data_IF_858659868333
#
_entry.id   IF_858659868333
#
_cell.length_a   1.000
_cell.length_b   1.000
_cell.length_c   1.000
_cell.angle_alpha   90.00
_cell.angle_beta   90.00
_cell.angle_gamma   90.00
#
_symmetry.space_group_name_H-M   'P 1'
#
loop_
_entity.id
_entity.type
_entity.pdbx_description
1 polymer ?
#
# COMPACT_ATOMS: atom_id res chain seq x y z
N UNK A 1 29.01 -0.36 -11.77
CA UNK A 1 29.73 -1.57 -11.71
C UNK A 1 28.89 -2.11 -12.87
N UNK A 2 29.68 -2.86 -13.43
CA UNK A 2 29.08 -3.39 -14.97
C UNK A 2 29.61 -4.98 -14.79
N UNK A 3 28.42 -5.65 -14.87
CA UNK A 3 28.77 -7.12 -14.61
C UNK A 3 29.17 -7.64 -15.43
N UNK A 4 30.15 -8.15 -15.53
CA UNK A 4 31.20 -9.42 -16.51
C UNK A 4 30.46 -10.77 -16.53
N UNK A 5 29.45 -11.35 -17.24
CA UNK A 5 28.98 -12.51 -17.00
C UNK A 5 30.15 -13.44 -18.24
N UNK A 6 30.44 -14.61 -17.46
CA UNK A 6 31.47 -15.04 -17.97
C UNK A 6 31.33 -16.37 -18.39
N UNK A 7 30.29 -17.49 -17.57
CA UNK A 7 29.53 -18.54 -17.97
C UNK A 7 28.07 -18.59 -17.38
N UNK A 8 27.53 -20.00 -17.26
CA UNK A 8 26.09 -20.03 -17.14
C UNK A 8 25.46 -19.64 -15.54
N UNK A 9 26.75 -20.22 -14.85
CA UNK A 9 26.40 -20.47 -13.28
C UNK A 9 26.64 -18.55 -12.78
N UNK A 10 27.60 -17.88 -13.84
CA UNK A 10 28.12 -16.48 -12.87
C UNK A 10 26.18 -15.76 -13.72
N UNK A 11 25.67 -15.98 -15.07
CA UNK A 11 24.54 -15.25 -15.47
C UNK A 11 23.32 -15.81 -14.11
N UNK A 12 23.22 -17.32 -13.59
CA UNK A 12 22.43 -17.56 -12.94
C UNK A 12 22.10 -16.72 -11.78
N UNK A 13 23.49 -16.99 -11.09
CA UNK A 13 23.84 -15.99 -9.77
C UNK A 13 23.39 -14.37 -10.13
N UNK A 14 23.46 -13.91 -11.24
CA UNK A 14 23.44 -12.47 -11.52
C UNK A 14 21.93 -12.26 -11.32
N UNK A 15 20.90 -13.38 -11.98
CA UNK A 15 19.72 -13.55 -12.53
C UNK A 15 18.76 -13.80 -11.09
N UNK A 16 19.58 -14.70 -10.27
CA UNK A 16 19.35 -14.79 -8.37
C UNK A 16 19.12 -13.67 -7.39
N UNK A 17 20.74 -13.03 -7.87
CA UNK A 17 20.67 -11.81 -6.89
C UNK A 17 19.41 -10.61 -7.82
N UNK A 18 19.54 -10.23 -8.65
CA UNK A 18 18.39 -8.93 -9.35
C UNK A 18 17.31 -9.38 -9.08
N UNK A 19 16.53 -10.61 -8.87
CA UNK A 19 15.41 -11.14 -8.58
C UNK A 19 15.11 -11.04 -6.94
N UNK A 20 16.16 -10.75 -6.13
CA UNK A 20 16.84 -10.64 -4.50
C UNK A 20 16.50 -9.14 -4.22
N UNK A 21 17.08 -8.58 -5.16
CA UNK A 21 17.35 -7.07 -5.60
C UNK A 21 16.00 -5.88 -5.32
N UNK A 22 14.98 -6.57 -6.09
CA UNK A 22 13.74 -5.56 -6.54
C UNK A 22 12.72 -6.22 -5.34
N UNK A 23 13.06 -5.13 -4.43
CA UNK A 23 11.65 -5.16 -3.33
C UNK A 23 10.10 -5.48 -3.67
N UNK A 24 10.24 -6.84 -3.94
CA UNK A 24 8.43 -7.58 -4.24
C UNK A 24 7.64 -6.45 -3.16
N UNK A 25 7.12 -5.34 -3.37
CA UNK A 25 6.72 -4.20 -2.81
C UNK A 25 5.17 -4.80 -2.84
N UNK A 26 4.75 -6.15 -2.81
CA UNK A 26 3.38 -6.70 -2.72
C UNK A 26 2.28 -5.98 -2.04
N UNK A 27 2.79 -4.56 -1.35
CA UNK A 27 1.80 -4.27 -1.09
C UNK A 27 1.79 -2.55 -1.64
N UNK A 28 2.08 -1.86 -2.75
CA UNK A 28 2.87 -0.61 -2.56
C UNK A 28 1.29 0.12 -3.00
N UNK A 29 1.55 1.54 -3.30
CA UNK A 29 0.64 2.41 -3.01
C UNK A 29 -0.97 2.05 -3.91
N UNK A 30 -0.69 1.61 -5.40
CA UNK A 30 -2.21 1.04 -5.55
C UNK A 30 -2.91 0.45 -5.50
N UNK A 31 -1.78 -0.93 -4.16
CA UNK A 31 -3.20 -2.07 -3.33
C UNK A 31 -3.28 -0.62 -2.29
N UNK A 32 -2.49 -0.29 -1.79
CA UNK A 32 -3.21 0.80 -0.41
C UNK A 32 -3.95 1.57 -1.09
N UNK A 33 -4.38 2.19 -2.56
CA UNK A 33 -5.31 3.29 -3.01
C UNK A 33 -6.67 1.93 -2.98
N UNK A 34 -6.51 0.46 -3.44
CA UNK A 34 -7.70 -0.34 -3.75
C UNK A 34 -8.17 -0.55 -2.23
N UNK A 35 -7.80 -0.71 -1.55
CA UNK A 35 -8.25 -1.17 -0.01
C UNK A 35 -8.59 0.27 0.54
N UNK A 36 -7.84 1.12 0.21
CA UNK A 36 -8.93 2.60 0.72
C UNK A 36 -9.76 2.45 0.02
N UNK A 37 -10.38 2.73 -0.96
CA UNK A 37 -11.50 2.49 -1.63
C UNK A 37 -12.31 1.86 -1.27
N UNK A 38 -12.24 0.38 -1.29
CA UNK A 38 -12.62 -0.82 -0.20
C UNK A 38 -13.76 -0.28 0.76
N UNK A 39 -12.68 0.40 1.57
CA UNK A 39 -12.70 0.78 3.46
C UNK A 39 -14.16 1.91 3.29
N UNK A 40 -13.54 2.45 2.20
CA UNK A 40 -14.91 3.76 2.44
C UNK A 40 -15.93 3.68 1.51
N UNK A 41 -16.51 2.58 0.62
CA UNK A 41 -17.52 1.89 0.37
C UNK A 41 -18.10 1.08 1.48
N UNK A 42 -17.54 0.24 2.52
CA UNK A 42 -17.83 -0.70 3.25
C UNK A 42 -18.01 0.25 4.35
N UNK A 43 -17.59 1.70 4.45
CA UNK A 43 -18.19 2.83 5.83
C UNK A 43 -19.54 3.08 5.49
N UNK A 44 -19.18 3.18 4.13
CA UNK A 44 -20.54 4.12 3.67
C UNK A 44 -21.65 2.94 3.86
N UNK A 45 -21.31 2.01 3.28
CA UNK A 45 -22.70 1.13 3.40
C UNK A 45 -23.06 0.67 4.44
N UNK A 46 -22.18 0.77 5.75
CA UNK A 46 -22.54 0.37 7.20
C UNK A 46 -23.39 1.53 7.95
N UNK A 47 -23.22 2.89 7.37
CA UNK A 47 -23.68 4.54 7.90
C UNK A 47 -25.46 4.88 6.96
N UNK A 48 -25.02 4.12 5.97
CA UNK A 48 -25.99 4.75 4.76
C UNK A 48 -27.48 5.38 5.35
N UNK A 49 -27.63 4.34 6.56
CA UNK A 49 -29.01 4.69 7.60
C UNK A 49 -28.84 5.45 8.37
N UNK A 50 -27.70 5.73 8.71
CA UNK A 50 -26.89 6.88 10.19
C UNK A 50 -26.82 8.08 9.88
N UNK A 51 -26.28 8.46 8.59
CA UNK A 51 -25.48 9.54 8.54
C UNK A 51 -25.61 9.80 7.06
N UNK A 52 -25.56 11.19 6.31
CA UNK A 52 -25.69 11.71 5.13
C UNK A 52 -24.37 11.22 4.40
N UNK A 53 -24.48 10.75 3.51
CA UNK A 53 -23.18 11.21 2.21
C UNK A 53 -22.09 12.16 2.87
N UNK A 54 -22.95 13.24 3.31
CA UNK A 54 -21.87 14.36 3.75
C UNK A 54 -21.01 14.12 5.29
N UNK A 55 -21.92 13.88 6.09
CA UNK A 55 -21.29 13.15 7.29
C UNK A 55 -20.25 12.33 7.42
N UNK A 56 -20.56 11.29 6.09
CA UNK A 56 -19.69 9.73 6.18
C UNK A 56 -18.30 10.20 5.31
N UNK A 57 -18.26 10.87 4.56
CA UNK A 57 -17.36 11.81 3.97
C UNK A 57 -16.29 12.33 5.40
N UNK A 58 -16.99 13.24 6.07
CA UNK A 58 -16.22 14.52 7.12
C UNK A 58 -15.49 13.08 8.36
N UNK A 59 -16.44 11.69 8.40
CA UNK A 59 -16.20 10.88 9.57
C UNK A 59 -14.34 9.99 9.06
N UNK A 60 -14.96 9.58 7.58
CA UNK A 60 -13.57 9.37 7.25
C UNK A 60 -12.36 9.94 6.94
N UNK A 61 -12.53 11.29 6.72
CA UNK A 61 -11.27 12.25 6.80
C UNK A 61 -10.99 12.15 8.16
N UNK A 62 -11.66 12.17 9.42
CA UNK A 62 -10.86 12.37 10.30
C UNK A 62 -10.40 11.28 11.07
N UNK A 63 -11.15 10.16 10.71
CA UNK A 63 -10.53 8.82 10.98
C UNK A 63 -9.39 9.11 10.65
N UNK A 64 -8.72 8.88 9.34
CA UNK A 64 -7.64 8.53 8.40
C UNK A 64 -6.93 9.81 8.97
N UNK A 65 -6.82 10.72 9.33
CA UNK A 65 -6.19 12.10 9.94
C UNK A 65 -5.47 11.45 11.43
N UNK A 66 -6.37 10.77 12.31
CA UNK A 66 -6.36 10.76 13.36
C UNK A 66 -5.03 9.29 13.37
N UNK A 67 -5.55 8.38 12.55
CA UNK A 67 -4.49 7.16 12.10
C UNK A 67 -2.85 7.89 12.11
N UNK A 68 -2.94 8.29 11.04
CA UNK A 68 -1.94 9.06 10.43
C UNK A 68 -0.83 9.62 11.40
N UNK A 69 -2.03 10.44 12.64
CA UNK A 69 -1.21 11.34 13.53
C UNK A 69 -0.64 10.64 14.69
N UNK A 70 -1.87 9.53 14.98
CA UNK A 70 -1.42 8.55 16.07
C UNK A 70 0.19 7.34 15.52
N UNK A 71 -0.35 6.81 14.55
CA UNK A 71 1.25 5.86 14.35
C UNK A 71 2.22 6.11 12.97
N UNK A 72 1.77 7.34 12.55
CA UNK A 72 2.94 7.42 11.44
C UNK A 72 3.73 8.70 11.57
N UNK A 73 2.79 9.93 12.32
CA UNK A 73 3.61 10.77 12.77
C UNK A 73 4.76 10.74 14.21
N UNK A 74 3.84 10.08 14.91
CA UNK A 74 4.14 9.72 16.45
C UNK A 74 5.66 8.26 16.14
N UNK A 75 5.63 7.47 14.79
CA UNK A 75 6.56 6.55 14.75
C UNK A 75 7.57 7.18 14.15
#
# INVERSE_FOLDING_TARGET
MTTQINNNSDLLGYLLEQSLIAPKSWFGFPQQKLTGISLVHAIAANHADKMTPQEIVQYVNDLNNEIYNGIIKKG
#
